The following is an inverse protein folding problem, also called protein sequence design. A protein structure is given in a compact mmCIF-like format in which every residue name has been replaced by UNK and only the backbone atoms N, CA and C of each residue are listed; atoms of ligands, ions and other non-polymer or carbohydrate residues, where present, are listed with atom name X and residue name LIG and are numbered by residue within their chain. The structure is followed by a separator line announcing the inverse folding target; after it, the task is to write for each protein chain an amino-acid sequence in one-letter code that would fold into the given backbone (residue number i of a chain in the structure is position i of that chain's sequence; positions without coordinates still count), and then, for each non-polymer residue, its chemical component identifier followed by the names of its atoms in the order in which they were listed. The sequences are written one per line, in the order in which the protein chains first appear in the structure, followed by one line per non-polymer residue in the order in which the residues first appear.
data_IF_918844978703
#
_entry.id   IF_918844978703
#
_cell.length_a   1.000
_cell.length_b   1.000
_cell.length_c   1.000
_cell.angle_alpha   90.00
_cell.angle_beta   90.00
_cell.angle_gamma   90.00
#
_symmetry.space_group_name_H-M   'P 1'
#
loop_
_entity.id
_entity.type
_entity.pdbx_description
1 polymer ?
#
# COMPACT_ATOMS: atom_id res chain seq x y z
N UNK A 1 -0.87 -3.21 -10.76
CA UNK A 1 -0.10 -2.17 -10.81
C UNK A 1 0.49 -1.60 -9.60
N UNK A 2 2.16 -1.30 -9.18
CA UNK A 2 2.61 -1.26 -8.63
C UNK A 2 3.14 0.13 -8.71
N UNK A 3 3.70 0.65 -7.67
CA UNK A 3 3.84 2.54 -7.31
C UNK A 3 5.15 2.33 -6.42
N UNK A 4 5.65 1.66 -5.97
CA UNK A 4 6.64 1.50 -5.11
C UNK A 4 7.50 2.83 -5.43
N UNK A 5 8.27 3.41 -6.17
CA UNK A 5 9.48 4.32 -6.46
C UNK A 5 8.09 5.67 -6.61
N UNK A 6 7.11 5.98 -6.16
CA UNK A 6 6.38 7.30 -6.31
C UNK A 6 6.73 8.11 -5.20
N UNK A 7 7.53 7.61 -4.03
CA UNK A 7 7.91 8.46 -3.10
C UNK A 7 8.94 9.53 -3.27
N UNK A 8 8.85 10.62 -4.52
CA UNK A 8 9.48 11.52 -5.39
C UNK A 8 8.82 12.34 -5.71
N UNK A 9 7.23 12.10 -5.61
CA UNK A 9 6.25 13.02 -6.05
C UNK A 9 5.82 13.24 -4.77
N UNK A 10 6.20 13.86 -3.61
CA UNK A 10 5.42 14.21 -2.23
C UNK A 10 6.26 15.11 -2.10
N UNK A 11 5.59 16.68 -2.78
CA UNK A 11 5.81 18.03 -2.48
C UNK A 11 4.42 18.77 -2.27
N UNK A 12 4.65 19.50 -1.15
CA UNK A 12 3.19 20.34 -1.04
C UNK A 12 3.38 21.69 -1.82
N UNK A 13 4.02 21.94 -2.72
CA UNK A 13 4.24 23.09 -3.44
C UNK A 13 3.20 22.83 -4.48
N UNK A 14 3.18 21.60 -5.35
CA UNK A 14 2.16 21.25 -6.30
C UNK A 14 2.95 21.16 -7.60
N UNK A 15 4.22 20.87 -7.34
CA UNK A 15 4.94 20.67 -8.81
C UNK A 15 4.82 19.40 -9.20
N UNK A 16 4.49 18.03 -8.21
CA UNK A 16 4.45 16.89 -9.19
C UNK A 16 2.41 16.56 -9.40
N UNK A 17 1.82 17.58 -9.62
CA UNK A 17 0.25 17.67 -9.58
C UNK A 17 -0.07 16.82 -11.26
N UNK A 18 0.72 17.30 -12.07
CA UNK A 18 0.46 16.75 -13.38
C UNK A 18 0.54 15.63 -13.85
N UNK A 19 1.84 14.97 -12.74
CA UNK A 19 2.23 13.78 -13.00
C UNK A 19 1.26 12.63 -12.02
N UNK A 20 0.98 13.22 -10.97
CA UNK A 20 0.01 12.15 -10.80
C UNK A 20 -1.50 12.11 -11.05
N UNK A 21 -2.16 13.71 -12.07
CA UNK A 21 -2.95 13.53 -13.28
C UNK A 21 -2.81 12.38 -14.33
N UNK A 22 -1.45 12.05 -14.51
CA UNK A 22 -1.10 11.28 -15.54
C UNK A 22 -1.40 10.25 -15.27
N UNK A 23 -0.84 9.75 -14.02
CA UNK A 23 -1.22 7.74 -13.49
C UNK A 23 -2.55 7.87 -13.12
N UNK A 24 -3.50 9.09 -12.67
CA UNK A 24 -4.67 8.70 -12.18
C UNK A 24 -5.63 9.00 -13.74
N UNK A 25 -5.07 9.16 -14.83
CA UNK A 25 -5.64 8.92 -16.14
C UNK A 25 -5.16 7.64 -17.07
N UNK A 26 -3.97 7.65 -16.54
CA UNK A 26 -3.24 6.56 -17.26
C UNK A 26 -4.10 4.58 -16.15
N UNK A 27 -4.07 5.06 -14.92
CA UNK A 27 -4.91 3.98 -13.87
C UNK A 27 -6.67 3.55 -14.43
N UNK A 28 -6.98 5.23 -14.39
CA UNK A 28 -8.88 5.03 -15.45
C UNK A 28 -8.57 4.11 -16.49
N UNK A 29 -7.80 4.38 -17.59
CA UNK A 29 -7.57 3.90 -18.88
C UNK A 29 -7.57 2.95 -18.75
N UNK A 30 -6.16 2.27 -17.85
CA UNK A 30 -6.11 1.08 -17.59
C UNK A 30 -7.59 -0.08 -17.07
N UNK A 31 -8.49 0.39 -16.24
CA UNK A 31 -9.82 -0.28 -15.52
C UNK A 31 -10.82 0.25 -16.91
N UNK A 32 -10.87 0.85 -17.68
CA UNK A 32 -11.92 0.77 -18.45
C UNK A 32 -11.94 -0.36 -19.96
N UNK A 33 -10.04 0.05 -19.92
CA UNK A 33 -9.73 -1.20 -21.30
C UNK A 33 -9.48 -3.31 -20.98
N UNK A 34 -9.22 -3.18 -19.53
CA UNK A 34 -9.05 -4.25 -18.89
C UNK A 34 -10.94 -5.13 -18.37
N UNK A 35 -11.41 -3.68 -18.95
CA UNK A 35 -13.11 -4.36 -18.44
C UNK A 35 -13.27 -6.02 -19.36
N UNK A 36 -13.86 -6.87 -18.71
CA UNK A 36 -14.70 -6.64 -17.51
C UNK A 36 -13.53 -7.30 -16.18
N UNK A 37 -12.13 -7.98 -16.15
CA UNK A 37 -11.92 -7.98 -15.71
C UNK A 37 -11.55 -6.88 -14.31
N UNK A 38 -11.69 -8.00 -13.02
CA UNK A 38 -11.83 -7.02 -11.98
C UNK A 38 -10.25 -6.07 -11.85
N UNK A 39 -9.92 -5.21 -11.41
CA UNK A 39 -8.22 -4.32 -11.13
C UNK A 39 -7.94 -4.49 -9.55
N UNK A 40 -6.84 -4.85 -9.41
CA UNK A 40 -6.47 -4.46 -8.21
C UNK A 40 -4.66 -3.86 -8.63
N UNK A 41 -4.90 -3.02 -7.43
CA UNK A 41 -4.02 -1.65 -7.34
C UNK A 41 -3.06 -2.18 -6.36
N UNK A 42 -1.59 -1.94 -6.65
CA UNK A 42 -0.84 -1.53 -5.12
C UNK A 42 -0.45 -0.19 -5.08
N UNK A 43 -0.56 0.17 -4.23
CA UNK A 43 -0.36 1.86 -3.87
C UNK A 43 0.68 1.41 -2.28
N UNK A 44 1.82 2.64 -2.70
CA UNK A 44 2.45 2.78 -1.28
C UNK A 44 1.50 3.92 -0.07
N UNK A 45 1.68 3.86 1.06
CA UNK A 45 0.78 4.15 2.37
C UNK A 45 0.97 6.03 1.94
N UNK A 46 2.41 6.13 1.52
CA UNK A 46 2.35 7.85 1.13
C UNK A 46 1.94 8.06 0.12
N UNK A 47 1.05 7.66 -0.52
CA UNK A 47 0.28 8.55 -1.60
C UNK A 47 -0.92 9.69 -1.18
N UNK A 48 -1.49 9.45 -0.03
CA UNK A 48 -2.46 10.06 0.65
C UNK A 48 -1.59 11.81 0.81
N UNK A 49 -0.69 11.74 1.60
CA UNK A 49 0.35 13.00 1.68
C UNK A 49 1.36 13.49 1.32
N UNK A 50 1.39 15.03 1.24
CA UNK A 50 2.62 15.19 0.58
C UNK A 50 3.63 15.89 2.16
N UNK A 51 3.59 15.26 3.14
CA UNK A 51 4.08 15.23 4.13
C UNK A 51 3.66 14.17 5.25
N UNK A 52 4.36 12.88 5.42
CA UNK A 52 3.55 11.50 6.03
C UNK A 52 4.51 11.06 7.48
N UNK A 53 5.72 12.59 7.97
CA UNK A 53 6.82 11.99 9.25
C UNK A 53 6.23 11.41 10.29
N UNK A 54 6.88 11.20 11.75
CA UNK A 54 6.35 10.63 12.40
C UNK A 54 6.09 12.32 13.44
N UNK A 55 6.52 13.21 12.74
CA UNK A 55 6.63 14.40 13.44
C UNK A 55 5.24 15.45 12.71
N UNK A 56 4.85 15.19 11.66
CA UNK A 56 3.68 15.85 10.98
C UNK A 56 3.18 15.16 9.95
N UNK A 57 2.09 14.99 9.81
CA UNK A 57 0.91 14.82 8.47
C UNK A 57 0.27 16.07 7.62
N UNK A 58 0.60 15.78 6.45
CA UNK A 58 -0.25 17.09 5.72
C UNK A 58 -0.78 15.98 4.37
N UNK A 59 -1.86 15.84 4.72
CA UNK A 59 -2.78 15.51 3.54
C UNK A 59 -2.60 16.04 2.28
N UNK A 60 -2.38 15.95 1.19
CA UNK A 60 -2.69 16.67 -0.03
C UNK A 60 -3.44 16.18 -0.90
N UNK A 61 -4.76 17.05 -1.41
CA UNK A 61 -5.90 17.12 -2.09
C UNK A 61 -5.49 17.51 -3.34
N UNK A 62 -6.10 16.58 -4.18
CA UNK A 62 -5.79 17.08 -6.14
C UNK A 62 -7.17 17.32 -6.76
N UNK A 63 -7.50 18.05 -7.35
CA UNK A 63 -8.68 17.81 -8.26
C UNK A 63 -8.09 17.19 -9.45
N UNK A 64 -8.67 16.53 -9.68
CA UNK A 64 -9.44 15.47 -10.49
C UNK A 64 -10.62 15.43 -10.93
N UNK A 65 -10.88 15.26 -12.79
CA UNK A 65 -12.44 14.45 -12.83
C UNK A 65 -13.33 15.21 -11.94
N UNK A 66 -12.90 16.49 -11.55
CA UNK A 66 -13.89 17.58 -10.77
C UNK A 66 -13.79 17.60 -9.40
N UNK A 67 -13.47 16.64 -8.85
CA UNK A 67 -13.69 16.12 -7.68
C UNK A 67 -12.17 16.23 -6.81
N UNK A 68 -12.28 17.09 -5.58
CA UNK A 68 -11.66 17.53 -5.21
C UNK A 68 -10.70 16.34 -3.43
N UNK A 69 -10.08 15.27 -4.16
CA UNK A 69 -9.67 14.11 -3.15
C UNK A 69 -8.41 13.99 -3.22
N UNK A 70 -7.62 12.79 -2.08
CA UNK A 70 -6.03 12.77 -2.41
C UNK A 70 -6.00 11.94 -3.57
N UNK A 71 -4.78 11.91 -3.52
CA UNK A 71 -3.88 10.62 -5.02
C UNK A 71 -4.53 9.44 -4.75
N UNK A 72 -4.57 8.93 -3.33
CA UNK A 72 -4.74 7.69 -2.96
C UNK A 72 -6.79 7.16 -3.23
N UNK A 73 -7.15 8.17 -2.56
CA UNK A 73 -8.72 8.51 -2.51
C UNK A 73 -9.29 8.40 -4.20
N UNK A 74 -8.32 9.02 -4.78
CA UNK A 74 -9.08 8.38 -6.68
C UNK A 74 -9.01 7.48 -7.09
N UNK A 75 -7.27 6.42 -6.57
CA UNK A 75 -6.94 5.29 -7.14
C UNK A 75 -8.02 4.27 -6.41
N UNK A 76 -8.61 4.43 -5.04
CA UNK A 76 -9.36 3.43 -4.38
C UNK A 76 -10.73 3.88 -5.43
N UNK A 77 -11.14 4.85 -5.95
CA UNK A 77 -12.44 4.71 -6.41
C UNK A 77 -12.57 4.28 -8.21
N UNK A 78 -11.04 4.14 -8.40
CA UNK A 78 -11.19 3.84 -10.01
C UNK A 78 -10.91 1.99 -9.70
N UNK A 79 -10.37 1.22 -8.84
CA UNK A 79 -9.77 0.04 -8.65
C UNK A 79 -11.01 -0.51 -7.80
N UNK A 80 -11.19 -2.14 -8.39
CA UNK A 80 -12.19 -3.10 -8.06
C UNK A 80 -11.28 -3.55 -6.81
N UNK A 81 -10.02 -3.14 -6.41
CA UNK A 81 -9.65 -3.84 -4.77
C UNK A 81 -7.85 -2.95 -4.47
N UNK A 82 -7.16 -2.62 -3.80
CA UNK A 82 -6.47 -2.52 -2.89
C UNK A 82 -5.89 -2.86 -2.14
N UNK A 83 -4.56 -2.67 -2.39
CA UNK A 83 -3.24 -2.74 -1.38
C UNK A 83 -2.25 -1.94 -0.93
N UNK A 84 -2.41 -1.66 0.27
CA UNK A 84 -1.68 -0.52 0.89
C UNK A 84 0.00 -1.34 1.60
N UNK A 85 0.71 -0.56 0.84
CA UNK A 85 1.95 -1.26 1.21
C UNK A 85 2.67 -0.19 1.97
N UNK A 86 2.64 -0.97 3.09
CA UNK A 86 3.43 0.53 3.95
C UNK A 86 4.60 -0.22 4.82
N UNK A 87 5.16 -1.26 4.54
CA UNK A 87 6.67 -1.29 3.95
C UNK A 87 7.30 -1.40 5.79
N UNK A 88 6.03 -1.43 6.93
CA UNK A 88 6.85 -1.14 7.95
C UNK A 88 6.84 -2.69 9.48
N UNK A 89 7.03 -3.19 10.02
CA UNK A 89 7.19 -4.49 10.84
C UNK A 89 6.72 -3.84 11.99
N UNK A 90 6.05 -3.15 12.37
CA UNK A 90 5.77 -2.60 14.05
C UNK A 90 4.47 -1.95 13.99
N UNK A 91 3.54 -3.14 14.35
CA UNK A 91 2.44 -2.57 14.65
C UNK A 91 2.28 -1.02 14.57
N UNK A 92 2.25 -0.26 15.46
CA UNK A 92 1.84 1.38 15.51
C UNK A 92 1.93 1.91 14.20
N UNK A 93 3.18 1.68 13.80
CA UNK A 93 3.83 2.47 12.33
C UNK A 93 2.97 1.85 11.18
N UNK A 94 2.89 0.80 11.30
CA UNK A 94 1.57 -0.13 10.53
C UNK A 94 0.46 0.41 10.50
N UNK A 95 -0.24 0.47 11.05
CA UNK A 95 -1.70 1.24 11.44
C UNK A 95 -1.92 2.26 11.15
N UNK A 96 -0.76 3.13 11.99
CA UNK A 96 -0.45 4.63 10.53
C UNK A 96 -0.93 4.81 9.64
N UNK A 97 0.49 4.15 9.06
CA UNK A 97 0.41 4.33 7.27
C UNK A 97 -0.92 3.81 6.81
N UNK A 98 -1.48 2.70 7.15
CA UNK A 98 -2.77 2.25 6.28
C UNK A 98 -4.28 2.84 6.53
N UNK A 99 -4.00 3.52 7.89
CA UNK A 99 -5.42 3.99 7.91
C UNK A 99 -5.84 5.02 7.37
N UNK A 100 -5.77 5.96 7.05
CA UNK A 100 -6.40 6.80 6.36
C UNK A 100 -6.85 5.74 4.84
N UNK A 101 -6.18 5.06 4.18
CA UNK A 101 -6.84 4.09 3.22
C UNK A 101 -7.83 3.49 3.81
N UNK A 102 -8.00 2.29 4.84
CA UNK A 102 -8.73 2.28 5.47
C UNK A 102 -10.08 2.63 5.80
N UNK A 103 -9.83 3.55 6.24
CA UNK A 103 -10.85 4.91 6.63
C UNK A 103 -12.03 5.22 5.39
N UNK A 104 -11.11 5.72 4.43
CA UNK A 104 -11.95 5.73 3.43
C UNK A 104 -12.41 5.06 3.06
N UNK A 105 -11.90 3.84 2.38
CA UNK A 105 -12.25 2.46 1.87
C UNK A 105 -13.65 1.87 2.33
N UNK A 106 -13.49 1.55 3.56
CA UNK A 106 -14.67 1.10 4.83
C UNK A 106 -15.70 2.61 4.97
N UNK A 107 -15.54 3.36 4.78
CA UNK A 107 -16.48 4.34 4.71
C UNK A 107 -17.39 4.45 3.43
N UNK A 108 -16.88 4.39 2.15
CA UNK A 108 -17.66 4.23 0.87
C UNK A 108 -18.15 3.02 0.43
N UNK A 109 -17.19 1.85 0.65
CA UNK A 109 -17.50 0.40 -0.06
C UNK A 109 -17.60 0.26 -1.61
N UNK A 110 -16.65 1.36 -1.88
CA UNK A 110 -16.24 1.38 -3.66
C UNK A 110 -16.10 -0.07 -4.05
N UNK A 111 -17.06 -0.35 -5.49
CA UNK A 111 -16.00 -2.16 -5.91
C UNK A 111 -16.59 -3.03 -4.68
N UNK A 112 -16.91 -2.99 -3.65
CA UNK A 112 -17.43 -3.90 -2.15
C UNK A 112 -17.88 -5.56 -3.67
N UNK A 113 -17.71 -6.17 -4.18
CA UNK A 113 -18.01 -7.69 -4.02
C UNK A 113 -18.19 -7.61 -2.54
N UNK A 114 -18.30 -8.96 -2.55
CA UNK A 114 -18.29 -9.97 -1.06
C UNK A 114 -16.75 -10.31 -1.36
N UNK A 115 -15.70 -9.66 -2.24
CA UNK A 115 -14.80 -10.75 -2.33
C UNK A 115 -13.56 -9.23 -2.12
N UNK A 116 -13.96 -8.40 -2.19
CA UNK A 116 -13.06 -7.40 -2.07
C UNK A 116 -12.65 -7.00 -0.78
N UNK A 117 -11.09 -6.90 -0.17
CA UNK A 117 -10.39 -6.51 0.69
C UNK A 117 -9.59 -5.46 0.48
N UNK A 118 -9.08 -5.09 1.55
CA UNK A 118 -8.53 -4.04 1.62
C UNK A 118 -7.08 -4.65 2.33
N UNK A 119 -5.94 -4.91 1.37
CA UNK A 119 -4.67 -5.30 1.88
C UNK A 119 -3.28 -4.06 2.76
N UNK A 120 -3.08 -4.98 3.43
CA UNK A 120 -1.64 -4.28 4.32
C UNK A 120 -0.59 -5.17 4.05
N UNK A 121 -0.27 -4.74 3.39
CA UNK A 121 1.49 -5.32 2.64
C UNK A 121 2.34 -5.02 2.90
N UNK A 122 3.73 -5.77 3.66
CA UNK A 122 4.73 -5.62 4.29
C UNK A 122 5.63 -6.21 3.02
N UNK A 123 7.16 -5.44 3.16
CA UNK A 123 7.98 -6.23 2.15
C UNK A 123 8.93 -7.42 2.26
N UNK A 124 8.79 -8.14 1.53
CA UNK A 124 10.16 -9.02 1.43
C UNK A 124 11.62 -8.88 1.19
N UNK A 125 11.68 -7.91 0.63
CA UNK A 125 13.21 -7.48 0.33
C UNK A 125 13.98 -5.79 0.02
N UNK A 126 13.24 -4.62 1.04
CA UNK A 126 13.50 -3.38 1.19
C UNK A 126 15.27 -3.59 1.11
N UNK A 127 15.61 -2.02 1.03
CA UNK A 127 16.81 -1.90 1.60
C UNK A 127 17.42 -1.92 2.85
N UNK A 128 18.25 -1.60 3.61
CA UNK A 128 19.13 -1.63 4.64
C UNK A 128 18.49 -1.18 5.88
N UNK A 129 17.11 -0.33 5.62
CA UNK A 129 16.22 -0.18 7.27
C UNK A 129 15.32 -1.23 7.68
N UNK A 130 15.79 -1.93 8.81
CA UNK A 130 15.63 -2.98 8.95
C UNK A 130 13.65 -3.26 9.65
N UNK A 131 13.39 -1.84 9.67
CA UNK A 131 11.47 -1.47 9.91
C UNK A 131 10.58 -1.95 8.68
N UNK A 132 11.64 -2.30 7.58
CA UNK A 132 10.95 -1.82 6.21
C UNK A 132 10.16 -3.35 5.61
N UNK A 133 10.88 -4.41 6.11
CA UNK A 133 10.65 -6.10 5.83
C UNK A 133 10.69 -7.22 7.05
N UNK A 134 10.33 -7.52 6.47
CA UNK A 134 10.73 -9.13 7.56
C UNK A 134 12.66 -9.96 6.00
N UNK A 135 12.88 -11.23 6.84
CA UNK A 135 14.29 -11.14 6.39
C UNK A 135 14.21 -12.78 5.22
N UNK A 136 15.11 -12.36 4.26
CA UNK A 136 16.46 -11.32 3.83
C UNK A 136 16.42 -10.61 3.81
N UNK A 137 17.12 -9.66 4.34
CA UNK A 137 17.11 -7.76 3.76
C UNK A 137 17.99 -6.97 2.95
N UNK A 138 18.30 -7.92 2.32
CA UNK A 138 19.08 -7.59 0.79
C UNK A 138 18.40 -7.47 -0.29
N UNK A 139 18.08 -6.39 -0.65
CA UNK A 139 17.56 -6.24 -2.03
C UNK A 139 17.72 -6.92 -3.28
N UNK A 140 16.93 -8.23 -3.47
CA UNK A 140 17.11 -9.49 -4.15
C UNK A 140 17.50 -10.98 -3.84
N UNK A 141 18.21 -10.75 -2.44
CA UNK A 141 19.00 -11.93 -2.12
C UNK A 141 17.27 -12.52 -1.56
N UNK A 142 17.20 -14.15 -1.20
CA UNK A 142 16.41 -14.91 -0.94
C UNK A 142 16.89 -15.75 0.06
N UNK A 143 17.96 -15.91 0.37
CA UNK A 143 19.21 -16.80 1.34
C UNK A 143 19.94 -15.94 2.14
N UNK A 144 20.21 -15.13 2.12
CA UNK A 144 21.02 -13.81 3.48
C UNK A 144 20.74 -14.22 4.83
N UNK A 145 21.57 -14.29 5.56
CA UNK A 145 21.09 -14.11 7.18
C UNK A 145 21.02 -13.17 7.30
N UNK A 146 19.48 -12.86 8.07
CA UNK A 146 19.21 -12.20 9.41
C UNK A 146 20.15 -11.58 10.44
N UNK A 147 20.79 -10.39 10.02
CA UNK A 147 22.22 -9.95 10.67
C UNK A 147 21.02 -8.57 11.15
N UNK A 148 19.92 -8.62 11.61
CA UNK A 148 19.05 -7.40 11.85
C UNK A 148 18.51 -7.36 13.62
N UNK A 149 18.97 -6.53 14.56
CA UNK A 149 18.55 -6.37 15.72
C UNK A 149 17.37 -5.75 16.10
N UNK A 150 16.57 -5.63 15.49
CA UNK A 150 15.29 -4.45 15.43
C UNK A 150 13.99 -5.50 14.79
N UNK A 151 12.90 -5.69 15.33
CA UNK A 151 11.68 -5.84 14.91
C UNK A 151 11.53 -7.89 15.02
N UNK A 152 10.04 -8.33 14.94
CA UNK A 152 9.84 -9.43 14.93
C UNK A 152 9.97 -10.20 13.41
N UNK A 153 10.90 -10.66 13.04
CA UNK A 153 10.91 -10.40 11.00
C UNK A 153 11.12 -11.54 10.73
N UNK A 154 10.38 -12.67 10.92
CA UNK A 154 9.83 -14.01 11.00
C UNK A 154 8.52 -14.04 10.19
N UNK A 155 8.36 -14.66 9.55
CA UNK A 155 7.11 -15.05 8.70
C UNK A 155 6.31 -14.89 9.92
N UNK A 156 6.16 -16.01 10.89
CA UNK A 156 5.13 -16.16 11.70
C UNK A 156 5.31 -14.79 12.96
N UNK A 157 6.20 -13.74 12.86
CA UNK A 157 5.85 -12.30 14.06
C UNK A 157 4.92 -11.34 13.02
N UNK A 158 5.38 -11.55 11.54
CA UNK A 158 4.56 -10.68 10.80
C UNK A 158 2.98 -11.16 10.83
N UNK A 159 2.77 -12.61 10.32
CA UNK A 159 1.02 -12.88 11.17
C UNK A 159 0.76 -12.66 12.32
N UNK A 160 1.33 -12.46 13.04
CA UNK A 160 1.18 -11.95 14.34
C UNK A 160 0.56 -10.43 14.53
N UNK A 161 1.86 -9.80 13.55
CA UNK A 161 1.02 -8.33 13.50
C UNK A 161 -0.36 -7.97 12.96
N UNK A 162 0.05 -8.99 11.97
CA UNK A 162 -1.50 -9.14 10.93
C UNK A 162 -2.83 -9.42 12.01
N UNK A 163 -2.46 -10.18 12.67
CA UNK A 163 -3.65 -10.60 13.49
C UNK A 163 -4.56 -9.34 14.17
N UNK A 164 -2.93 -9.02 14.95
CA UNK A 164 -2.66 -7.36 15.56
C UNK A 164 -4.00 -6.65 14.99
N UNK A 165 -3.61 -6.69 13.25
CA UNK A 165 -4.28 -5.45 13.11
C UNK A 165 -5.77 -5.90 12.71
N UNK A 166 -5.96 -6.93 12.24
CA UNK A 166 -7.36 -7.85 12.22
C UNK A 166 -8.12 -7.29 13.78
N UNK A 167 -7.96 -7.69 14.57
CA UNK A 167 -8.29 -6.84 15.72
C UNK A 167 -9.19 -5.58 16.14
N UNK A 168 -8.09 -4.78 15.43
CA UNK A 168 -8.61 -3.43 15.02
C UNK A 168 -9.55 -2.76 13.84
N UNK A 169 -8.75 -3.52 12.30
CA UNK A 169 -9.49 -3.40 11.58
C UNK A 169 -9.79 -4.46 10.76
N UNK A 170 -10.90 -5.36 11.33
CA UNK A 170 -11.57 -6.54 11.20
C UNK A 170 -11.87 -6.69 9.27
N UNK A 171 -11.68 -5.76 8.54
CA UNK A 171 -11.87 -5.95 7.27
C UNK A 171 -10.72 -5.91 6.19
N UNK A 172 -9.87 -5.73 6.95
CA UNK A 172 -8.08 -5.78 6.16
C UNK A 172 -7.97 -6.93 6.19
N UNK A 173 -6.67 -7.25 5.00
CA UNK A 173 -6.03 -8.49 5.31
C UNK A 173 -4.56 -8.49 5.24
N UNK A 174 -3.39 -9.27 6.12
CA UNK A 174 -2.16 -8.83 6.27
C UNK A 174 -1.62 -9.68 5.02
N UNK A 175 -0.90 -9.21 4.36
CA UNK A 175 0.01 -10.02 3.35
C UNK A 175 1.82 -9.49 2.81
N UNK A 176 2.40 -10.28 2.92
CA UNK A 176 3.58 -9.64 2.21
C UNK A 176 4.00 -9.89 0.58
N UNK A 177 4.79 -8.82 0.49
CA UNK A 177 5.00 -8.39 -1.01
C UNK A 177 6.24 -8.20 -1.34
N UNK A 178 6.91 -8.66 -2.84
CA UNK A 178 8.28 -9.31 -2.85
C UNK A 178 8.57 -7.56 -3.77
N UNK A 179 9.11 -6.72 -3.03
CA UNK A 179 10.22 -5.70 -3.56
C UNK A 179 10.38 -5.96 -4.88
N UNK A 180 9.48 -5.11 -6.33
CA UNK A 180 9.59 -5.54 -7.63
C UNK A 180 9.35 -6.62 -8.26
N UNK A 181 8.65 -7.35 -7.24
CA UNK A 181 8.15 -8.72 -7.68
C UNK A 181 6.32 -8.30 -8.23
N UNK A 182 5.75 -9.85 -8.64
CA UNK A 182 4.39 -9.75 -8.65
C UNK A 182 3.72 -10.33 -8.12
N UNK A 183 4.60 -10.86 -6.61
CA UNK A 183 4.19 -12.76 -5.72
C UNK A 183 4.13 -11.25 -4.75
N UNK A 184 2.60 -11.78 -3.73
CA UNK A 184 2.40 -11.22 -2.99
C UNK A 184 1.41 -13.11 -2.01
N UNK A 185 2.18 -12.96 -0.58
CA UNK A 185 1.36 -13.72 0.12
C UNK A 185 0.21 -13.64 1.11
N UNK A 186 -0.97 -14.75 1.18
CA UNK A 186 -2.27 -13.77 1.87
C UNK A 186 -2.83 -13.38 1.27
N UNK A 187 -3.12 -12.80 0.04
CA UNK A 187 -3.85 -12.75 -1.14
C UNK A 187 -4.75 -13.94 -2.11
N UNK A 188 -6.04 -14.13 -1.31
CA UNK A 188 -6.60 -15.73 -2.59
C UNK A 188 -7.01 -14.82 -3.75
N UNK A 189 -6.21 -15.86 -4.38
CA UNK A 189 -6.19 -15.85 -6.17
C UNK A 189 -5.60 -14.89 -6.78
N UNK A 190 -4.23 -14.59 -5.82
CA UNK A 190 -2.73 -14.05 -6.63
C UNK A 190 -2.05 -14.87 -7.05
N UNK A 191 -1.61 -14.91 -7.83
CA UNK A 191 -0.34 -16.04 -8.71
C UNK A 191 0.58 -15.96 -7.23
N UNK A 192 0.81 -17.39 -6.66
CA UNK A 192 1.77 -18.12 -5.70
C UNK A 192 3.13 -18.20 -6.23
#
# INVERSE_FOLDING_TARGET
VNNEHFSTIKTCDGSQTEGQKTLLNDLNLTRHSASPLPLHFSVSWNWDCCSCGLTGYTQRFLTWNQMNKSALEHMIDITDSIDVQVAWNENPELERRYSSAYEYWSANKYGTTNTTALYVLTYLNPNWDCRQSFAPHVKGATTDSDACPTGQRTELGMYQIFDEILINKPESRGGLHFMAGVYSTGMPGWPL
#
